data_IF_212522917661
#
_entry.id   IF_212522917661
#
_cell.length_a   1.000
_cell.length_b   1.000
_cell.length_c   1.000
_cell.angle_alpha   90.00
_cell.angle_beta   90.00
_cell.angle_gamma   90.00
#
_symmetry.space_group_name_H-M   'P 1'
#
loop_
_entity.id
_entity.type
_entity.pdbx_description
1 polymer ?
#
# COMPACT_ATOMS: atom_id res chain seq x y z
N UNK A 1 -32.05 41.60 62.71
CA UNK A 1 -31.62 40.64 61.96
C UNK A 1 -32.01 40.22 61.06
N UNK A 2 -30.45 40.78 60.06
CA UNK A 2 -30.61 41.23 58.43
C UNK A 2 -30.24 40.03 57.84
N UNK A 3 -31.42 39.36 56.69
CA UNK A 3 -31.11 38.40 55.57
C UNK A 3 -30.03 38.29 55.42
N UNK A 4 -30.35 36.69 54.09
CA UNK A 4 -29.67 36.01 53.26
C UNK A 4 -29.12 35.15 53.65
N UNK A 5 -29.42 33.74 52.62
CA UNK A 5 -29.33 32.93 51.05
C UNK A 5 -27.64 32.89 50.94
N UNK A 6 -27.57 32.18 50.01
CA UNK A 6 -28.07 31.26 48.90
C UNK A 6 -27.14 29.94 49.06
N UNK A 7 -27.70 28.58 48.29
CA UNK A 7 -27.23 27.85 47.84
C UNK A 7 -26.21 28.06 47.20
N UNK A 8 -24.37 27.30 47.00
CA UNK A 8 -23.96 27.23 46.02
C UNK A 8 -23.19 25.78 45.96
N UNK A 9 -24.47 24.98 45.13
CA UNK A 9 -23.97 23.56 43.50
C UNK A 9 -22.70 23.98 43.10
N UNK A 10 -21.93 23.36 43.40
CA UNK A 10 -19.98 23.41 42.82
C UNK A 10 -20.43 22.20 42.32
N UNK A 11 -21.09 22.14 40.66
CA UNK A 11 -21.13 21.17 39.83
C UNK A 11 -19.82 21.81 38.65
N UNK A 12 -18.79 21.10 39.57
CA UNK A 12 -17.82 21.09 38.30
C UNK A 12 -17.58 20.27 37.05
N UNK A 13 -18.35 20.29 35.98
CA UNK A 13 -18.05 19.70 34.83
C UNK A 13 -17.32 19.57 34.35
N UNK A 14 -16.45 18.07 35.00
CA UNK A 14 -15.37 18.05 34.12
C UNK A 14 -16.14 17.88 32.76
N UNK A 15 -15.79 19.25 31.67
CA UNK A 15 -15.44 18.98 29.95
C UNK A 15 -14.26 17.99 29.37
N UNK A 16 -15.18 16.78 29.17
CA UNK A 16 -14.64 16.41 28.58
C UNK A 16 -14.09 16.40 27.13
N UNK A 17 -13.00 17.64 27.44
CA UNK A 17 -12.07 17.99 25.89
C UNK A 17 -11.68 16.44 25.25
N UNK A 18 -12.42 15.67 24.54
CA UNK A 18 -12.23 15.26 23.67
C UNK A 18 -11.54 15.90 22.32
N UNK A 19 -10.61 16.43 22.59
CA UNK A 19 -9.57 16.45 21.42
C UNK A 19 -9.46 15.74 20.68
N UNK A 20 -10.42 15.81 19.40
CA UNK A 20 -10.32 14.71 18.63
C UNK A 20 -8.92 14.90 17.70
N UNK A 21 -8.20 14.91 18.19
CA UNK A 21 -6.20 14.38 17.77
C UNK A 21 -7.25 13.95 15.95
N UNK A 22 -6.48 14.56 15.02
CA UNK A 22 -6.80 14.12 13.54
C UNK A 22 -6.63 12.69 13.63
N UNK A 23 -7.83 11.62 13.37
CA UNK A 23 -7.59 10.43 12.91
C UNK A 23 -6.65 10.27 11.78
N UNK A 24 -5.10 9.80 11.80
CA UNK A 24 -4.45 9.73 10.70
C UNK A 24 -5.03 8.98 9.96
N UNK A 25 -5.62 9.02 8.42
CA UNK A 25 -6.29 8.20 7.15
C UNK A 25 -5.34 6.53 7.62
N UNK A 26 -5.66 5.61 7.50
CA UNK A 26 -5.36 4.53 8.09
C UNK A 26 -5.63 3.76 6.91
N UNK A 27 -5.42 4.07 5.55
CA UNK A 27 -5.40 3.98 4.27
C UNK A 27 -4.09 3.34 3.16
N UNK A 28 -3.86 2.53 3.07
CA UNK A 28 -2.31 2.37 2.47
C UNK A 28 -2.19 1.15 1.40
N UNK A 29 -1.50 1.68 0.22
CA UNK A 29 -1.45 1.00 -1.32
C UNK A 29 0.02 1.17 -1.41
N UNK A 30 0.70 0.16 -2.86
CA UNK A 30 1.98 0.64 -3.07
C UNK A 30 2.19 1.21 -4.06
N UNK A 31 2.79 2.74 -3.72
CA UNK A 31 3.31 3.72 -4.91
C UNK A 31 3.22 3.34 -5.83
N UNK A 32 4.52 2.41 -5.80
CA UNK A 32 5.59 1.89 -7.12
C UNK A 32 5.45 0.31 -6.60
N UNK A 33 5.85 -0.12 -7.57
CA UNK A 33 6.66 -1.61 -8.05
C UNK A 33 7.01 -2.04 -8.22
N UNK A 34 8.11 -1.11 -9.39
CA UNK A 34 9.48 -1.61 -9.53
C UNK A 34 10.42 0.18 -9.49
N UNK A 35 10.82 0.64 -8.31
CA UNK A 35 11.27 1.52 -8.00
C UNK A 35 13.13 1.61 -7.99
N UNK A 36 13.40 2.76 -9.12
CA UNK A 36 15.18 2.44 -9.64
C UNK A 36 15.35 3.65 -8.35
N UNK A 37 16.70 3.37 -7.86
CA UNK A 37 17.46 4.05 -7.18
C UNK A 37 18.75 5.09 -8.07
N UNK A 38 18.59 6.63 -7.79
CA UNK A 38 19.64 7.36 -8.65
C UNK A 38 21.06 6.70 -8.31
N UNK A 39 20.65 6.49 -6.84
CA UNK A 39 22.65 6.36 -6.28
C UNK A 39 22.04 4.83 -5.22
N UNK A 40 22.34 3.60 -6.30
CA UNK A 40 22.17 2.44 -5.44
C UNK A 40 23.41 2.47 -3.99
N UNK A 41 24.32 3.25 -4.27
CA UNK A 41 24.72 2.78 -3.13
C UNK A 41 24.77 3.88 -1.52
N UNK A 42 23.78 4.65 -2.01
CA UNK A 42 22.81 5.75 -1.05
C UNK A 42 21.93 5.82 -1.12
N UNK A 43 20.69 3.82 -1.08
CA UNK A 43 19.33 4.30 -1.63
C UNK A 43 18.27 5.25 -0.53
N UNK A 44 17.54 5.83 -1.20
CA UNK A 44 16.57 6.59 -0.68
C UNK A 44 15.28 6.82 -1.55
N UNK A 45 13.87 6.54 -0.64
CA UNK A 45 12.72 6.24 -1.45
C UNK A 45 12.23 7.31 -1.47
N UNK A 46 12.92 8.73 -1.27
CA UNK A 46 11.86 9.71 -1.66
C UNK A 46 12.01 10.26 -3.30
N UNK A 47 11.77 11.21 -3.23
CA UNK A 47 11.15 11.15 -5.13
C UNK A 47 12.73 11.65 -5.59
N UNK A 48 13.47 12.94 -5.18
CA UNK A 48 15.25 13.04 -5.14
C UNK A 48 15.42 11.95 -4.95
N UNK A 49 15.63 10.80 -4.82
CA UNK A 49 16.27 9.61 -4.71
C UNK A 49 16.78 8.75 -5.71
N UNK A 50 15.36 8.11 -5.93
CA UNK A 50 14.61 7.64 -7.43
C UNK A 50 13.68 8.03 -8.01
N UNK A 51 13.20 7.18 -9.36
CA UNK A 51 11.97 7.30 -9.87
C UNK A 51 11.43 6.02 -9.82
N UNK A 52 9.68 5.79 -10.50
CA UNK A 52 8.93 4.87 -10.79
C UNK A 52 9.24 3.86 -12.07
N UNK A 53 9.76 2.84 -12.34
CA UNK A 53 9.73 2.02 -13.65
C UNK A 53 8.63 0.97 -13.63
N UNK A 54 7.49 0.98 -12.94
CA UNK A 54 7.07 0.08 -12.85
C UNK A 54 5.90 0.26 -11.89
N UNK A 55 3.89 0.05 -12.36
CA UNK A 55 3.17 0.70 -11.55
C UNK A 55 1.86 -0.57 -11.15
N UNK A 56 1.39 -0.19 -10.25
CA UNK A 56 0.57 -1.59 -10.17
C UNK A 56 -1.22 -0.85 -11.12
N UNK A 57 -1.91 -1.80 -10.98
CA UNK A 57 -2.77 -1.82 -12.37
C UNK A 57 -3.61 0.39 -12.37
N UNK A 58 -3.58 0.88 -13.20
CA UNK A 58 -4.25 1.84 -13.39
C UNK A 58 -4.27 3.00 -12.59
N UNK A 59 -3.01 2.95 -11.92
CA UNK A 59 -1.94 3.94 -10.95
C UNK A 59 -2.16 5.52 -11.61
N UNK A 60 -2.60 6.38 -11.16
CA UNK A 60 -3.01 7.31 -12.35
C UNK A 60 -1.88 8.56 -12.35
N UNK A 61 -0.64 8.23 -12.69
CA UNK A 61 0.73 9.10 -12.89
C UNK A 61 -0.20 10.26 -13.65
N UNK A 62 -0.69 10.63 -14.44
CA UNK A 62 -0.90 11.98 -15.42
C UNK A 62 -1.87 12.59 -13.98
N UNK A 63 -2.53 12.28 -12.70
CA UNK A 63 -2.93 13.00 -12.08
C UNK A 63 -1.74 14.20 -11.18
N UNK A 64 -0.76 13.63 -11.65
CA UNK A 64 0.58 14.40 -10.61
C UNK A 64 0.41 14.51 -9.19
N UNK A 65 -0.25 13.49 -8.53
CA UNK A 65 -0.85 13.71 -6.75
C UNK A 65 0.56 13.57 -6.28
N UNK A 66 0.70 14.66 -5.00
CA UNK A 66 1.47 14.50 -4.08
C UNK A 66 1.69 12.96 -3.75
N UNK A 67 2.84 12.40 -2.92
CA UNK A 67 2.79 10.97 -2.74
C UNK A 67 2.24 11.02 -1.08
N UNK A 68 1.31 9.47 -1.17
CA UNK A 68 0.75 9.55 -0.21
C UNK A 68 -0.37 10.05 -0.31
N UNK A 69 -1.11 11.06 -0.90
CA UNK A 69 -2.28 11.67 -1.16
C UNK A 69 -3.30 10.40 -2.27
N UNK A 70 -2.89 9.51 -2.76
CA UNK A 70 -3.90 9.24 -3.66
C UNK A 70 -5.02 8.48 -3.10
N UNK A 71 -5.56 8.19 -1.72
CA UNK A 71 -6.27 7.62 -0.99
C UNK A 71 -7.84 8.19 -1.25
N UNK A 72 -7.64 9.88 -1.97
CA UNK A 72 -8.68 10.60 -2.09
C UNK A 72 -9.30 10.39 -3.80
N UNK A 73 -8.64 9.20 -3.87
CA UNK A 73 -8.64 8.63 -5.68
C UNK A 73 -9.18 7.15 -5.62
N UNK A 74 -9.67 6.65 -4.19
CA UNK A 74 -10.08 5.21 -4.28
C UNK A 74 -9.16 4.28 -4.21
N UNK A 75 -7.73 4.66 -4.25
CA UNK A 75 -6.53 3.63 -4.31
C UNK A 75 -6.21 3.09 -3.60
N UNK A 76 -6.78 2.89 -2.16
CA UNK A 76 -6.94 1.82 -1.06
C UNK A 76 -7.78 0.54 -1.22
N UNK A 77 -7.28 -0.30 -1.58
CA UNK A 77 -8.15 -1.51 -1.60
C UNK A 77 -7.87 -2.39 -0.13
N UNK A 78 -9.08 -2.30 0.12
CA UNK A 78 -9.21 -2.86 1.68
C UNK A 78 -9.86 -4.31 1.84
N UNK A 79 -9.11 -5.04 1.86
CA UNK A 79 -9.25 -6.49 2.02
C UNK A 79 -10.25 -7.41 3.29
N UNK A 80 -11.58 -8.04 3.23
CA UNK A 80 -11.61 -9.03 4.36
C UNK A 80 -10.56 -9.40 4.90
N UNK A 81 -10.72 -9.09 6.20
CA UNK A 81 -9.95 -9.94 7.35
C UNK A 81 -9.40 -11.53 6.84
N UNK A 82 -10.39 -12.35 6.69
CA UNK A 82 -10.48 -13.66 6.27
C UNK A 82 -9.75 -14.10 4.72
N UNK A 83 -8.59 -14.47 4.85
CA UNK A 83 -8.14 -14.62 3.66
C UNK A 83 -8.74 -15.78 2.51
N UNK A 84 -9.60 -16.40 3.43
CA UNK A 84 -9.84 -17.75 2.80
C UNK A 84 -11.44 -17.14 1.80
N UNK A 85 -12.46 -15.71 1.94
CA UNK A 85 -13.33 -14.84 1.78
C UNK A 85 -12.77 -13.71 0.78
N UNK A 86 -11.97 -13.77 1.50
CA UNK A 86 -10.76 -12.32 0.55
C UNK A 86 -10.65 -12.66 -0.68
N UNK A 87 -11.02 -11.21 -1.71
CA UNK A 87 -10.12 -11.06 -2.86
C UNK A 87 -8.88 -10.52 -2.63
N UNK A 88 -8.44 -10.87 -3.78
CA UNK A 88 -7.25 -10.32 -3.81
C UNK A 88 -6.67 -9.27 -4.48
N UNK A 89 -7.87 -8.70 -5.65
CA UNK A 89 -8.05 -7.28 -5.86
C UNK A 89 -9.34 -7.10 -5.93
N UNK A 90 -9.41 -5.82 -6.27
CA UNK A 90 -10.73 -5.63 -5.74
C UNK A 90 -11.68 -6.14 -7.30
N UNK A 91 -13.18 -6.07 -7.24
CA UNK A 91 -13.83 -7.01 -8.29
C UNK A 91 -14.78 -5.93 -9.23
N UNK A 92 -14.28 -4.09 -8.58
CA UNK A 92 -14.84 -3.09 -8.94
C UNK A 92 -16.17 -2.53 -7.71
N UNK A 93 -16.56 -3.61 -7.46
CA UNK A 93 -18.24 -3.94 -6.97
C UNK A 93 -17.61 -3.11 -5.49
N UNK A 94 -16.64 -2.91 -5.03
CA UNK A 94 -16.39 -2.69 -3.80
C UNK A 94 -16.21 -1.05 -3.45
N UNK A 95 -16.43 -0.34 -4.75
CA UNK A 95 -16.37 1.21 -4.72
C UNK A 95 -15.02 1.94 -4.33
N UNK A 96 -14.27 1.50 -3.62
CA UNK A 96 -13.35 2.03 -3.40
C UNK A 96 -11.90 0.71 -3.58
N UNK A 97 -10.86 0.85 -4.11
CA UNK A 97 -9.68 0.09 -4.63
C UNK A 97 -10.15 -0.16 -6.24
N UNK A 98 -11.24 -0.21 -6.96
CA UNK A 98 -11.78 -0.36 -8.21
C UNK A 98 -10.75 -0.35 -8.98
N UNK A 99 -9.43 0.57 -9.09
CA UNK A 99 -8.30 0.39 -9.82
C UNK A 99 -7.51 -0.82 -10.15
N UNK A 100 -7.47 -1.49 -8.83
CA UNK A 100 -6.94 -2.79 -8.31
C UNK A 100 -7.08 -4.05 -9.34
N UNK A 101 -8.90 -3.88 -10.29
CA UNK A 101 -9.19 -4.59 -10.58
C UNK A 101 -8.97 -5.49 -11.81
N UNK A 102 -8.55 -6.51 -12.35
CA UNK A 102 -7.88 -6.64 -13.60
C UNK A 102 -8.30 -6.23 -14.78
N UNK A 103 -7.53 -5.44 -15.62
CA UNK A 103 -8.12 -5.15 -16.82
C UNK A 103 -8.37 -6.23 -17.58
N UNK A 104 -8.65 -6.23 -18.80
CA UNK A 104 -9.14 -7.00 -20.08
C UNK A 104 -8.89 -6.60 -21.11
N UNK A 105 -8.00 -6.78 -22.33
CA UNK A 105 -6.88 -7.12 -22.13
C UNK A 105 -5.69 -6.70 -20.68
N UNK A 106 -4.93 -7.06 -19.98
CA UNK A 106 -3.89 -6.70 -19.18
C UNK A 106 -3.33 -5.29 -19.50
N UNK A 107 -3.11 -4.66 -20.51
CA UNK A 107 -2.44 -3.65 -20.86
C UNK A 107 -3.26 -2.51 -20.91
N UNK A 108 -4.51 -2.45 -20.95
CA UNK A 108 -5.85 -1.54 -20.23
C UNK A 108 -5.83 -1.15 -18.70
N UNK A 109 -4.61 -1.59 -18.43
CA UNK A 109 -4.58 -0.81 -17.00
C UNK A 109 -3.34 -0.59 -16.89
N UNK A 110 -2.63 -0.10 -18.36
CA UNK A 110 -1.50 0.49 -18.08
C UNK A 110 -1.14 1.70 -19.51
N UNK A 111 -0.35 2.62 -19.33
CA UNK A 111 -0.29 3.42 -20.16
C UNK A 111 -1.28 4.82 -20.21
N UNK A 112 -0.51 6.22 -21.08
CA UNK A 112 -1.56 6.99 -21.32
C UNK A 112 -1.77 7.50 -19.97
N UNK A 113 -3.19 7.46 -19.27
CA UNK A 113 -3.11 8.47 -18.09
C UNK A 113 -2.56 7.15 -17.08
N UNK A 114 -2.33 6.53 -16.98
CA UNK A 114 -2.30 5.28 -16.03
C UNK A 114 -0.13 4.98 -15.98
N UNK A 115 0.20 4.78 -14.91
CA UNK A 115 1.60 4.23 -14.99
C UNK A 115 2.24 3.41 -15.90
N UNK A 116 3.26 2.47 -16.41
CA UNK A 116 3.34 1.37 -16.92
C UNK A 116 3.06 0.03 -16.09
N UNK A 117 3.41 -0.89 -16.85
CA UNK A 117 3.68 -1.96 -16.36
C UNK A 117 5.37 -2.58 -16.19
N UNK A 118 5.24 -3.21 -15.01
CA UNK A 118 6.84 -3.63 -14.84
C UNK A 118 6.95 -4.87 -15.77
N UNK A 119 8.68 -4.47 -16.57
CA UNK A 119 8.96 -5.23 -16.98
C UNK A 119 10.49 -5.33 -16.52
N UNK A 120 10.84 -6.88 -16.35
CA UNK A 120 12.04 -7.57 -15.62
C UNK A 120 11.93 -8.84 -16.00
N UNK A 121 13.36 -9.45 -15.57
CA UNK A 121 13.82 -11.01 -15.86
C UNK A 121 14.17 -11.57 -14.51
N UNK A 122 14.16 -13.30 -14.97
CA UNK A 122 14.42 -13.76 -13.50
C UNK A 122 15.55 -13.29 -13.15
N UNK A 123 15.66 -13.30 -11.23
CA UNK A 123 16.78 -12.93 -10.54
C UNK A 123 17.24 -11.55 -10.85
N UNK A 124 16.55 -10.46 -11.29
CA UNK A 124 16.28 -8.68 -11.12
C UNK A 124 15.72 -8.74 -9.65
N UNK A 125 16.63 -7.35 -9.42
CA UNK A 125 16.10 -6.82 -7.96
C UNK A 125 14.66 -6.11 -8.39
N UNK A 126 13.53 -5.98 -7.68
CA UNK A 126 12.30 -5.18 -7.97
C UNK A 126 12.10 -4.57 -6.59
N UNK A 127 12.23 -3.13 -6.69
CA UNK A 127 12.00 -2.98 -5.05
C UNK A 127 10.61 -2.03 -4.90
N UNK A 128 9.92 -1.75 -4.50
CA UNK A 128 8.47 -1.38 -4.09
C UNK A 128 8.80 -0.44 -2.77
N UNK A 129 7.26 0.95 -3.56
CA UNK A 129 7.74 1.90 -2.56
C UNK A 129 6.16 2.23 -1.95
N UNK A 130 6.40 2.60 -1.04
CA UNK A 130 4.67 2.78 -0.36
C UNK A 130 4.83 4.23 0.92
N UNK A 131 4.01 4.38 1.27
CA UNK A 131 3.81 5.48 2.36
C UNK A 131 4.04 4.84 3.44
N UNK A 132 4.52 5.30 4.74
CA UNK A 132 4.32 5.04 5.86
C UNK A 132 2.95 5.27 6.87
N UNK A 133 2.25 6.29 6.12
CA UNK A 133 0.70 6.16 6.83
C UNK A 133 1.03 6.61 8.41
N UNK A 134 -0.18 5.61 8.97
CA UNK A 134 0.04 5.98 10.95
C UNK A 134 1.09 4.81 11.12
N UNK A 135 1.92 4.20 10.47
CA UNK A 135 3.20 3.20 10.54
C UNK A 135 4.50 3.74 10.72
N UNK A 136 5.21 4.97 10.53
CA UNK A 136 6.09 5.58 10.46
C UNK A 136 7.39 4.53 11.52
N UNK A 137 6.54 4.18 12.96
CA UNK A 137 7.23 4.52 13.81
C UNK A 137 7.67 3.21 14.55
N UNK A 138 8.29 3.07 15.57
CA UNK A 138 8.90 1.60 15.61
C UNK A 138 8.21 1.18 17.38
N UNK A 139 7.28 1.92 17.63
CA UNK A 139 6.02 1.36 19.05
C UNK A 139 5.45 0.34 18.09
N UNK A 140 4.97 0.51 17.08
CA UNK A 140 4.04 -0.61 15.69
C UNK A 140 4.51 -1.15 15.80
N UNK A 141 5.67 -2.00 15.57
CA UNK A 141 6.57 -2.92 15.11
C UNK A 141 6.08 -4.67 15.46
N UNK A 142 5.47 -4.42 16.40
CA UNK A 142 5.29 -6.33 16.52
C UNK A 142 4.67 -6.96 15.59
N UNK A 143 5.54 -7.74 14.55
CA UNK A 143 5.20 -8.70 14.01
C UNK A 143 4.60 -8.42 12.52
N UNK A 144 4.86 -6.92 11.65
CA UNK A 144 4.28 -6.36 10.92
C UNK A 144 5.55 -6.39 9.88
N UNK A 145 4.91 -7.16 8.28
CA UNK A 145 5.77 -7.41 7.15
C UNK A 145 4.55 -6.57 5.69
N UNK A 146 5.55 -6.37 5.21
CA UNK A 146 4.40 -6.03 3.21
C UNK A 146 4.70 -7.56 3.04
N UNK A 147 4.06 -8.14 2.18
CA UNK A 147 4.01 -9.64 1.64
C UNK A 147 3.93 -8.99 0.60
N UNK A 148 4.52 -9.83 -0.65
CA UNK A 148 4.91 -9.80 -1.79
C UNK A 148 4.40 -11.17 -2.32
N UNK A 149 3.15 -11.28 -2.87
CA UNK A 149 2.29 -12.47 -3.35
C UNK A 149 3.20 -12.24 -4.91
N UNK A 150 3.43 -13.58 -5.40
CA UNK A 150 3.19 -13.93 -7.16
C UNK A 150 2.84 -14.72 -7.50
N UNK A 151 1.77 -14.64 -8.17
CA UNK A 151 0.76 -15.63 -8.63
C UNK A 151 2.13 -16.95 -9.27
N UNK A 152 1.60 -18.50 -9.43
CA UNK A 152 2.44 -19.20 -10.01
C UNK A 152 1.93 -19.26 -12.02
N UNK A 153 1.02 -18.54 -11.98
CA UNK A 153 -0.16 -19.13 -13.50
C UNK A 153 0.56 -17.86 -14.16
N UNK A 154 1.27 -18.58 -15.46
CA UNK A 154 1.41 -17.05 -16.04
C UNK A 154 0.47 -16.97 -17.10
N UNK A 155 0.25 -16.10 -17.76
CA UNK A 155 -0.98 -14.99 -18.06
C UNK A 155 -2.54 -15.80 -17.87
N UNK A 156 -2.37 -16.01 -16.77
CA UNK A 156 -3.77 -16.49 -16.20
C UNK A 156 -4.49 -15.34 -15.40
N UNK A 157 -5.98 -15.46 -15.09
CA UNK A 157 -6.58 -14.63 -14.23
C UNK A 157 -6.04 -15.02 -12.82
N UNK A 158 -6.66 -13.62 -12.24
CA UNK A 158 -6.30 -13.34 -10.84
C UNK A 158 -7.06 -14.50 -9.91
N UNK A 159 -5.90 -15.57 -9.15
CA UNK A 159 -6.08 -16.59 -8.43
C UNK A 159 -6.79 -16.29 -7.42
N UNK A 160 -7.24 -17.08 -6.29
CA UNK A 160 -7.87 -16.72 -4.95
C UNK A 160 -7.01 -15.91 -4.07
N UNK A 161 -7.07 -15.71 -3.23
CA UNK A 161 -6.18 -14.60 -1.95
C UNK A 161 -5.41 -16.28 -1.38
N UNK A 162 -5.92 -17.18 -1.11
CA UNK A 162 -5.43 -18.67 -0.76
C UNK A 162 -4.35 -19.16 -1.06
N UNK A 163 -4.40 -19.26 -2.62
CA UNK A 163 -3.46 -19.48 -3.12
C UNK A 163 -2.07 -18.31 -3.99
N UNK A 164 -2.65 -17.46 -3.59
CA UNK A 164 -1.75 -16.55 -4.07
C UNK A 164 -0.55 -16.09 -2.55
N UNK A 165 -1.00 -16.30 -1.01
CA UNK A 165 -0.59 -16.34 0.16
C UNK A 165 0.55 -17.46 0.24
N UNK A 166 -0.01 -18.69 -0.43
CA UNK A 166 0.94 -20.05 -1.01
C UNK A 166 2.40 -19.49 -1.45
N UNK A 167 1.83 -18.44 -2.47
CA UNK A 167 2.93 -18.09 -2.84
C UNK A 167 3.48 -16.50 -2.70
N UNK A 168 3.53 -16.65 -1.53
CA UNK A 168 4.38 -15.58 -1.04
C UNK A 168 5.89 -15.33 -1.61
N UNK A 169 6.65 -14.52 -2.02
CA UNK A 169 7.61 -14.67 -2.85
C UNK A 169 8.70 -13.50 -2.29
N UNK A 170 8.26 -12.47 -0.88
CA UNK A 170 9.26 -12.12 -0.02
C UNK A 170 7.68 -11.16 1.06
N UNK A 171 9.10 -11.43 2.28
CA UNK A 171 8.11 -10.59 3.33
C UNK A 171 9.01 -9.03 2.73
N UNK A 172 8.80 -8.13 3.59
CA UNK A 172 9.49 -6.66 3.35
C UNK A 172 9.44 -6.07 4.53
N UNK A 173 10.64 -5.53 5.16
CA UNK A 173 10.28 -4.69 6.20
C UNK A 173 9.51 -3.70 6.23
N UNK A 174 8.46 -3.36 7.04
CA UNK A 174 7.01 -2.51 6.87
C UNK A 174 7.56 -0.74 7.56
N UNK A 175 8.93 -1.02 8.16
CA UNK A 175 9.59 -0.03 8.65
C UNK A 175 10.34 0.99 8.27
N UNK A 176 11.05 0.52 6.59
CA UNK A 176 11.79 0.91 6.11
C UNK A 176 11.39 2.25 5.79
N UNK A 177 11.59 3.18 6.44
CA UNK A 177 10.72 4.44 5.77
C UNK A 177 12.34 5.39 6.22
N UNK A 178 12.16 6.63 5.37
CA UNK A 178 12.99 7.63 4.91
C UNK A 178 12.35 8.54 6.83
N UNK A 179 13.53 8.98 7.35
CA UNK A 179 13.73 9.79 8.11
C UNK A 179 12.68 11.39 8.20
N UNK A 180 12.05 11.91 8.97
CA UNK A 180 11.36 13.14 8.68
C UNK A 180 9.95 13.14 9.94
N UNK A 181 9.12 14.55 9.55
CA UNK A 181 8.44 14.57 10.61
C UNK A 181 7.13 14.87 10.33
N UNK A 182 6.72 14.56 8.88
CA UNK A 182 5.34 14.35 7.62
C UNK A 182 5.22 12.68 7.97
N UNK A 183 4.63 11.81 9.39
CA UNK A 183 4.55 10.68 9.58
C UNK A 183 4.12 9.83 8.53
N UNK A 184 2.61 10.44 7.77
CA UNK A 184 1.52 9.79 6.78
C UNK A 184 2.47 9.97 5.39
N UNK A 185 3.47 10.83 5.31
CA UNK A 185 3.73 10.50 3.55
C UNK A 185 5.35 10.27 3.45
N UNK A 186 5.83 9.54 4.81
CA UNK A 186 7.30 8.75 4.58
C UNK A 186 7.29 8.03 3.28
N UNK A 187 8.40 8.08 3.32
CA UNK A 187 8.38 6.66 1.69
C UNK A 187 9.06 5.92 2.65
N UNK A 188 8.76 4.80 2.35
CA UNK A 188 9.10 3.63 2.77
C UNK A 188 9.12 2.42 2.02
N UNK A 189 9.88 1.57 1.88
CA UNK A 189 10.45 0.22 0.55
C UNK A 189 10.75 -0.89 1.32
N UNK A 190 10.59 -1.89 0.01
CA UNK A 190 12.03 -3.05 0.19
C UNK A 190 11.98 -3.84 -0.94
N UNK A 191 13.22 -4.28 -1.36
CA UNK A 191 13.25 -4.84 -2.29
C UNK A 191 13.45 -6.38 -1.94
N UNK A 192 12.61 -7.38 -3.43
CA UNK A 192 13.02 -8.95 -3.40
C UNK A 192 13.47 -9.26 -5.13
N UNK A 193 14.10 -10.32 -5.05
CA UNK A 193 14.79 -10.89 -6.11
C UNK A 193 13.17 -11.82 -7.15
N UNK A 194 13.18 -11.27 -7.87
CA UNK A 194 12.30 -11.83 -8.95
C UNK A 194 12.56 -13.40 -8.79
N UNK A 195 11.42 -14.15 -8.46
CA UNK A 195 11.70 -15.76 -8.52
C UNK A 195 11.69 -16.47 -9.58
N UNK A 196 12.37 -18.09 -10.09
CA UNK A 196 12.60 -18.22 -11.31
C UNK A 196 10.87 -18.32 -11.78
N UNK A 197 10.52 -18.15 -13.14
CA UNK A 197 9.52 -18.41 -13.64
C UNK A 197 10.06 -18.34 -14.93
N UNK A 198 8.62 -18.82 -15.58
CA UNK A 198 8.84 -19.05 -17.20
C UNK A 198 8.65 -17.38 -18.16
N UNK A 199 8.96 -16.79 -18.52
CA UNK A 199 8.66 -15.66 -19.80
C UNK A 199 7.14 -15.43 -19.74
N UNK A 200 6.22 -14.46 -19.58
CA UNK A 200 5.44 -14.55 -19.32
C UNK A 200 4.90 -13.40 -18.50
N UNK A 201 3.46 -12.77 -18.29
CA UNK A 201 2.71 -11.91 -17.69
C UNK A 201 2.22 -12.81 -16.33
N UNK A 202 2.99 -12.20 -15.20
CA UNK A 202 1.77 -12.95 -13.83
C UNK A 202 1.36 -11.61 -12.62
N UNK A 203 0.69 -12.23 -12.23
CA UNK A 203 -0.28 -11.30 -10.86
C UNK A 203 0.69 -11.11 -9.76
N UNK A 204 0.74 -10.08 -9.31
CA UNK A 204 1.65 -9.50 -8.44
C UNK A 204 0.61 -9.23 -7.41
N UNK A 205 0.65 -8.84 -5.80
CA UNK A 205 0.11 -8.59 -5.35
C UNK A 205 1.07 -7.92 -4.18
N UNK A 206 1.11 -6.72 -3.96
CA UNK A 206 1.54 -6.32 -2.92
C UNK A 206 0.26 -6.26 -1.85
N UNK A 207 0.66 -6.84 -0.37
CA UNK A 207 -0.29 -6.52 0.94
C UNK A 207 0.34 -6.81 2.10
N UNK A 208 -0.16 -5.94 2.65
CA UNK A 208 -0.27 -5.43 3.66
C UNK A 208 -1.02 -5.24 5.08
N UNK A 209 -1.13 -5.90 6.52
CA UNK A 209 -2.00 -5.40 7.64
C UNK A 209 -1.25 -4.40 8.14
N UNK A 210 -1.92 -2.71 7.44
CA UNK A 210 -1.51 -1.77 8.36
C UNK A 210 -1.65 -1.52 9.89
N UNK A 211 -3.40 -1.74 10.22
CA UNK A 211 -3.74 -1.86 11.14
C UNK A 211 -4.27 -4.00 11.92
N UNK A 212 -3.93 -3.65 12.91
CA UNK A 212 -4.94 -5.08 13.34
C UNK A 212 -5.92 -5.68 12.72
N UNK A 213 -5.98 -6.72 11.94
CA UNK A 213 -6.96 -6.80 11.00
C UNK A 213 -7.65 -6.35 10.09
N UNK A 214 -6.65 -4.98 9.86
CA UNK A 214 -6.62 -4.13 8.37
C UNK A 214 -5.88 -4.65 7.47
N UNK A 215 -6.62 -5.33 6.32
CA UNK A 215 -5.26 -5.28 5.31
C UNK A 215 -5.67 -4.71 3.99
N UNK A 216 -4.69 -4.60 3.55
CA UNK A 216 -4.25 -3.33 2.51
C UNK A 216 -3.80 -3.97 1.02
N UNK A 217 -4.71 -4.06 0.01
CA UNK A 217 -3.64 -4.89 -1.17
C UNK A 217 -3.70 -3.75 -2.21
N UNK A 218 -2.57 -3.84 -3.00
CA UNK A 218 -1.77 -3.33 -4.30
C UNK A 218 -1.54 -4.66 -5.24
N UNK A 219 -2.57 -4.50 -6.41
CA UNK A 219 -2.15 -5.42 -7.61
C UNK A 219 -1.86 -5.07 -8.71
N UNK A 220 -0.70 -5.79 -9.51
CA UNK A 220 0.21 -5.17 -10.36
C UNK A 220 0.18 -6.54 -11.33
N UNK A 221 0.60 -6.09 -12.94
CA UNK A 221 0.97 -7.51 -13.45
C UNK A 221 2.52 -7.04 -13.88
N UNK A 222 3.12 -7.84 -13.95
CA UNK A 222 4.42 -7.83 -13.97
C UNK A 222 4.70 -8.55 -15.37
N UNK A 223 5.79 -8.26 -16.14
CA UNK A 223 6.26 -8.80 -17.48
C UNK A 223 7.59 -9.57 -17.47
N UNK A 224 7.49 -10.58 -17.34
CA UNK A 224 9.02 -11.65 -17.17
C UNK A 224 9.32 -11.85 -18.62
N UNK A 225 10.23 -11.43 -19.03
CA UNK A 225 10.78 -11.53 -20.45
C UNK A 225 12.18 -12.70 -20.28
N UNK A 226 13.02 -12.89 -19.36
CA UNK A 226 13.82 -14.35 -19.83
C UNK A 226 14.20 -14.46 -18.26
#
# INVERSE_FOLDING_TARGET
MVLKSTFAFVAVATLALFSGAPQAEAHSWADCIDWKFKNPKKPSWNDDGGHCTGYARRYPVSLNMPFGTQDKIYRYYQQDADPRVALPCSNRNDGYGSNETRANPVSKAYGGKFGKMTVTTVGDTLCVRWPAKNHAFPQYLIDRYVQINLSPVRNGKDITQMELLQNTVAKLDFANCMPGADIDHKACGGCFKVPRRAPGTYFLQWRWMLNQGQWYASCADIKITK
#
